data_IF_768920396507
#
_entry.id   IF_768920396507
#
_cell.length_a   1.000
_cell.length_b   1.000
_cell.length_c   1.000
_cell.angle_alpha   90.00
_cell.angle_beta   90.00
_cell.angle_gamma   90.00
#
_symmetry.space_group_name_H-M   'P 1'
#
loop_
_entity.id
_entity.type
_entity.pdbx_description
1 polymer ?
#
# COMPACT_ATOMS: atom_id res chain seq x y z
N UNK A 1 15.70 5.37 8.27
CA UNK A 1 14.50 4.54 8.16
C UNK A 1 13.29 5.65 7.40
N UNK A 2 12.85 5.02 6.24
CA UNK A 2 11.98 5.63 5.78
C UNK A 2 10.26 5.46 6.29
N UNK A 3 10.26 4.68 7.08
CA UNK A 3 8.93 4.03 7.00
C UNK A 3 8.73 4.57 8.31
N UNK A 4 7.05 5.05 8.33
CA UNK A 4 6.45 5.82 9.12
C UNK A 4 5.02 5.35 9.80
N UNK A 5 4.25 6.00 10.58
CA UNK A 5 2.89 5.65 10.51
C UNK A 5 2.54 7.60 10.52
N UNK A 6 1.14 7.69 9.47
CA UNK A 6 0.99 8.82 9.30
C UNK A 6 -0.46 8.91 9.62
N UNK A 7 -1.02 9.50 10.67
CA UNK A 7 -2.29 10.22 10.61
C UNK A 7 -2.85 11.02 10.09
N UNK A 8 -4.17 11.24 9.82
CA UNK A 8 -4.85 11.95 8.69
C UNK A 8 -5.94 12.16 9.40
N UNK A 9 -6.87 12.98 8.66
CA UNK A 9 -8.62 12.60 8.46
C UNK A 9 -9.30 12.61 6.97
N UNK A 10 -10.04 11.36 6.84
CA UNK A 10 -10.72 11.52 5.79
C UNK A 10 -11.71 12.19 5.43
N UNK A 11 -12.16 12.79 4.84
CA UNK A 11 -13.45 13.25 4.88
C UNK A 11 -13.86 12.73 3.54
N UNK A 12 -15.55 12.36 3.76
CA UNK A 12 -16.10 12.25 2.55
C UNK A 12 -17.49 12.93 2.05
N UNK A 13 -17.68 13.32 1.54
CA UNK A 13 -18.61 14.18 0.64
C UNK A 13 -19.80 13.65 -0.49
N UNK A 14 -20.53 13.26 0.05
CA UNK A 14 -21.66 12.20 -1.30
C UNK A 14 -22.81 13.36 -1.55
N UNK A 15 -22.77 13.53 -2.86
CA UNK A 15 -23.44 14.74 -2.91
C UNK A 15 -25.06 14.09 -3.71
N UNK A 16 -24.85 12.82 -4.12
CA UNK A 16 -26.37 12.35 -4.68
C UNK A 16 -26.05 10.82 -3.75
N UNK A 17 -27.47 10.13 -4.02
CA UNK A 17 -28.36 10.26 -4.24
C UNK A 17 -29.18 11.78 -3.08
N UNK A 18 -28.50 11.82 -2.02
CA UNK A 18 -28.53 12.87 -0.62
C UNK A 18 -27.55 12.86 -0.22
N UNK A 19 -27.32 14.71 -0.02
CA UNK A 19 -25.77 15.09 0.58
C UNK A 19 -25.65 14.31 2.00
N UNK A 20 -24.18 13.66 1.79
CA UNK A 20 -24.34 13.41 2.87
C UNK A 20 -22.69 13.85 3.38
N UNK A 21 -22.38 14.19 4.15
CA UNK A 21 -21.07 14.96 4.82
C UNK A 21 -20.45 14.42 6.26
N UNK A 22 -19.21 13.53 6.06
CA UNK A 22 -18.39 13.02 7.36
C UNK A 22 -17.36 12.96 7.23
N UNK A 23 -16.21 12.98 8.39
CA UNK A 23 -14.83 13.18 8.44
C UNK A 23 -14.50 12.13 9.34
N UNK A 24 -13.29 11.32 10.15
CA UNK A 24 -13.46 10.38 10.49
C UNK A 24 -11.92 10.22 10.55
N UNK A 25 -11.02 10.34 11.49
CA UNK A 25 -9.82 10.17 11.71
C UNK A 25 -9.02 9.06 11.41
N UNK A 26 -7.82 8.70 10.26
CA UNK A 26 -7.29 7.65 10.15
C UNK A 26 -5.97 7.67 10.35
N UNK A 27 -5.10 6.20 10.70
CA UNK A 27 -4.37 6.41 10.66
C UNK A 27 -3.66 5.09 9.35
N UNK A 28 -2.76 5.55 8.32
CA UNK A 28 -1.64 4.76 7.52
C UNK A 28 -0.56 4.44 7.71
N UNK A 29 0.10 3.08 7.46
CA UNK A 29 1.36 2.72 7.76
C UNK A 29 1.82 2.94 6.13
N UNK A 30 2.78 3.98 6.24
CA UNK A 30 4.52 4.02 5.15
C UNK A 30 5.24 3.22 5.31
N UNK A 31 4.98 2.79 4.13
CA UNK A 31 6.19 1.41 4.44
C UNK A 31 7.58 1.71 3.14
N UNK A 32 8.68 1.80 3.60
CA UNK A 32 9.65 1.35 2.16
C UNK A 32 9.68 0.08 1.95
N UNK A 33 9.54 -0.54 0.84
CA UNK A 33 9.63 -2.14 0.52
C UNK A 33 11.13 -2.74 0.52
N UNK A 34 11.75 -1.84 1.00
CA UNK A 34 13.10 -2.21 1.02
C UNK A 34 13.60 -3.05 2.09
N UNK A 35 12.82 -1.77 3.17
CA UNK A 35 13.04 -2.03 4.66
C UNK A 35 12.11 -3.23 4.96
N UNK A 36 10.87 -3.76 4.45
CA UNK A 36 9.79 -3.85 5.16
C UNK A 36 9.90 -5.78 5.30
N UNK A 37 11.15 -6.56 4.87
CA UNK A 37 11.21 -8.10 5.30
C UNK A 37 11.88 -7.69 6.59
N UNK A 38 12.49 -6.68 7.28
CA UNK A 38 12.84 -7.00 8.80
C UNK A 38 12.26 -5.73 9.34
N UNK A 39 11.34 -4.88 8.69
CA UNK A 39 10.90 -3.39 9.48
C UNK A 39 10.84 -4.03 10.83
N UNK A 40 9.70 -5.02 10.81
CA UNK A 40 8.87 -5.46 11.72
C UNK A 40 9.39 -6.32 13.04
N UNK A 41 10.84 -7.18 12.64
CA UNK A 41 11.63 -8.20 14.25
C UNK A 41 12.00 -7.61 15.15
N UNK A 42 12.17 -6.00 15.31
CA UNK A 42 12.33 -5.66 16.84
C UNK A 42 10.81 -5.55 17.59
N UNK A 43 9.80 -5.87 16.58
CA UNK A 43 8.60 -5.86 17.62
C UNK A 43 7.65 -6.58 17.66
N UNK A 44 7.29 -7.42 18.94
CA UNK A 44 6.84 -8.30 19.28
C UNK A 44 5.22 -8.55 19.08
N UNK A 45 4.55 -7.05 18.44
CA UNK A 45 3.36 -7.72 18.24
C UNK A 45 2.63 -7.26 16.90
N UNK A 46 3.93 -6.85 16.23
CA UNK A 46 4.01 -6.82 14.27
C UNK A 46 4.72 -7.92 13.65
N UNK A 47 4.39 -7.98 12.52
CA UNK A 47 5.06 -9.01 11.68
C UNK A 47 4.88 -8.70 9.91
N UNK A 48 5.70 -9.26 9.20
CA UNK A 48 5.99 -9.37 7.96
C UNK A 48 5.73 -10.53 7.10
N UNK A 49 6.21 -11.51 8.18
CA UNK A 49 6.31 -12.83 8.18
C UNK A 49 5.61 -14.06 8.51
N UNK A 50 5.03 -13.26 9.34
CA UNK A 50 3.92 -14.25 9.85
C UNK A 50 2.75 -13.60 10.77
N UNK A 51 1.40 -14.58 11.01
CA UNK A 51 0.37 -13.82 11.72
C UNK A 51 0.52 -12.73 13.03
N UNK A 52 0.22 -11.91 13.49
CA UNK A 52 0.54 -11.37 14.47
C UNK A 52 -0.90 -9.94 14.63
N UNK A 53 -0.72 -9.60 15.86
CA UNK A 53 -1.80 -8.66 15.73
C UNK A 53 -2.09 -7.04 14.85
N UNK A 54 -0.66 -7.06 14.83
CA UNK A 54 -0.46 -6.12 13.86
C UNK A 54 0.66 -6.78 12.54
N UNK A 55 0.19 -7.44 11.22
CA UNK A 55 0.04 -7.78 10.57
C UNK A 55 0.37 -7.64 8.62
N UNK A 56 1.62 -7.70 8.41
CA UNK A 56 1.80 -7.10 6.81
C UNK A 56 1.34 -8.91 5.94
N UNK A 57 0.28 -8.56 5.59
CA UNK A 57 0.26 -10.76 4.58
C UNK A 57 0.76 -9.89 3.18
N UNK A 58 1.66 -10.24 2.72
CA UNK A 58 1.52 -10.24 0.70
C UNK A 58 0.56 -10.47 -0.03
N UNK A 59 -0.06 -11.47 0.69
CA UNK A 59 -1.25 -11.96 -0.41
C UNK A 59 -2.45 -10.86 -0.52
N UNK A 60 -2.40 -9.68 0.71
CA UNK A 60 -2.91 -8.26 0.89
C UNK A 60 -3.02 -7.49 -0.41
N UNK A 61 -1.83 -7.86 -1.72
CA UNK A 61 -1.55 -6.70 -2.39
C UNK A 61 -1.08 -7.32 -3.39
N UNK A 62 -0.96 -6.49 -5.04
CA UNK A 62 -1.38 -6.92 -6.02
C UNK A 62 0.07 -7.52 -6.67
N UNK A 63 0.09 -8.86 -7.07
CA UNK A 63 0.79 -9.57 -7.67
C UNK A 63 0.90 -11.05 -7.51
N UNK A 64 2.10 -11.88 -7.56
CA UNK A 64 1.98 -13.23 -7.01
C UNK A 64 2.73 -13.02 -5.64
N UNK A 65 2.19 -13.94 -4.13
CA UNK A 65 2.60 -13.98 -3.13
C UNK A 65 4.41 -14.37 -3.11
N UNK A 66 4.21 -15.31 -4.32
CA UNK A 66 6.08 -15.53 -4.48
C UNK A 66 7.08 -14.56 -4.59
N UNK A 67 6.77 -13.81 -5.64
CA UNK A 67 7.84 -12.40 -5.86
C UNK A 67 7.15 -11.03 -5.04
N UNK A 68 8.47 -10.61 -4.44
CA UNK A 68 8.20 -9.23 -3.27
C UNK A 68 7.58 -8.69 -4.03
N UNK A 69 6.68 -7.33 -3.75
CA UNK A 69 5.75 -6.39 -3.63
C UNK A 69 6.80 -5.67 -4.78
N UNK A 70 7.65 -5.05 -4.66
CA UNK A 70 8.41 -4.40 -5.32
C UNK A 70 8.96 -4.82 -6.69
N UNK A 71 9.18 -5.89 -7.25
CA UNK A 71 9.02 -6.29 -8.69
C UNK A 71 7.99 -6.67 -8.74
N UNK A 72 6.82 -6.99 -7.89
CA UNK A 72 5.41 -6.78 -9.20
C UNK A 72 5.12 -5.61 -9.41
N UNK A 73 5.73 -4.06 -8.53
CA UNK A 73 5.29 -2.84 -9.31
C UNK A 73 5.94 -2.48 -10.17
N UNK A 74 7.42 -3.14 -10.78
CA UNK A 74 7.91 -3.29 -11.25
C UNK A 74 7.93 -3.73 -12.61
N UNK A 75 7.18 -4.67 -12.43
CA UNK A 75 6.90 -5.22 -13.85
C UNK A 75 5.59 -4.70 -14.36
N UNK A 76 4.61 -4.10 -13.43
CA UNK A 76 3.71 -3.43 -13.66
C UNK A 76 3.54 -2.25 -14.43
N UNK A 77 5.25 -1.35 -13.91
CA UNK A 77 5.69 -0.37 -14.44
C UNK A 77 6.08 -0.74 -15.89
N UNK A 78 6.79 -1.90 -16.27
CA UNK A 78 7.91 -2.18 -17.68
C UNK A 78 6.42 -2.72 -18.52
N UNK A 79 5.32 -3.48 -17.88
CA UNK A 79 3.97 -3.33 -18.51
C UNK A 79 3.12 -2.67 -19.60
N UNK A 80 3.17 -1.57 -18.67
CA UNK A 80 2.69 -0.20 -18.85
C UNK A 80 3.02 0.76 -19.68
N UNK A 81 4.45 0.99 -19.33
CA UNK A 81 5.30 2.09 -19.62
C UNK A 81 6.44 1.74 -20.15
N UNK A 82 7.13 0.25 -20.74
CA UNK A 82 7.94 0.00 -21.39
C UNK A 82 9.45 0.38 -21.10
N UNK A 83 9.45 0.89 -19.56
CA UNK A 83 10.58 1.07 -18.70
C UNK A 83 11.01 0.35 -17.58
N UNK A 84 12.25 -0.33 -17.55
CA UNK A 84 12.65 -0.69 -16.52
C UNK A 84 13.12 0.15 -15.12
N UNK A 85 12.02 0.22 -14.38
CA UNK A 85 12.13 1.21 -12.76
C UNK A 85 12.91 0.56 -12.20
N UNK A 86 14.12 1.26 -11.31
CA UNK A 86 14.65 1.07 -10.57
C UNK A 86 14.98 1.79 -8.92
N UNK A 87 13.95 2.89 -9.35
CA UNK A 87 14.02 3.70 -8.25
C UNK A 87 13.25 2.92 -6.52
N UNK A 88 13.16 3.48 -5.79
CA UNK A 88 12.68 2.94 -4.51
C UNK A 88 11.09 3.00 -4.52
N UNK A 89 10.80 2.19 -3.95
CA UNK A 89 9.37 2.08 -4.18
C UNK A 89 8.84 2.41 -2.16
N UNK A 90 8.31 2.94 -2.10
CA UNK A 90 7.05 3.27 -0.72
C UNK A 90 5.45 3.26 -0.81
N UNK A 91 5.30 2.47 0.41
CA UNK A 91 3.61 1.80 0.26
C UNK A 91 3.02 2.06 1.37
N UNK A 92 1.57 3.19 0.99
CA UNK A 92 0.95 3.56 2.31
C UNK A 92 -0.51 2.77 1.84
N UNK A 93 -0.32 2.27 3.41
CA UNK A 93 -1.73 1.06 2.99
C UNK A 93 -2.10 0.93 4.71
N UNK A 94 -3.02 0.10 4.55
CA UNK A 94 -3.60 -0.46 6.20
C UNK A 94 -2.71 -1.89 6.19
N UNK A 95 -2.73 -2.44 7.39
CA UNK A 95 -2.29 -4.00 7.36
C UNK A 95 -3.46 -4.15 8.29
N UNK A 96 -3.43 -6.09 8.55
CA UNK A 96 -4.05 -6.71 8.83
C UNK A 96 -4.00 -6.11 10.58
N UNK A 97 -5.12 -6.37 11.03
CA UNK A 97 -4.98 -5.58 12.48
C UNK A 97 -6.07 -7.22 13.37
N UNK A 98 -5.62 -7.26 14.06
CA UNK A 98 -6.47 -9.21 14.98
C UNK A 98 -7.13 -10.17 13.72
N UNK A 99 -6.48 -9.61 12.69
CA UNK A 99 -6.29 -10.99 11.41
C UNK A 99 -7.70 -10.17 10.54
N UNK A 100 -8.11 -9.17 10.98
CA UNK A 100 -8.98 -8.67 10.09
C UNK A 100 -8.24 -7.20 8.77
N UNK A 101 -8.38 -7.67 7.62
CA UNK A 101 -8.32 -6.48 6.43
C UNK A 101 -9.42 -5.46 6.34
N UNK A 102 -8.96 -4.18 6.46
CA UNK A 102 -9.86 -3.42 5.85
C UNK A 102 -8.95 -2.14 5.09
N UNK A 103 -8.55 -2.51 4.27
CA UNK A 103 -7.53 -2.26 3.37
C UNK A 103 -8.32 -1.58 1.80
N UNK A 104 -8.96 -0.69 1.30
CA UNK A 104 -9.70 -0.25 0.77
C UNK A 104 -8.42 0.27 -0.81
N UNK A 105 -7.88 0.59 -0.29
CA UNK A 105 -7.29 1.03 -1.01
C UNK A 105 -5.57 1.58 -0.55
N UNK A 106 -4.64 1.28 -1.64
CA UNK A 106 -2.97 1.22 -1.43
C UNK A 106 -2.36 2.32 -2.36
N UNK A 107 -1.47 3.00 -1.98
CA UNK A 107 -0.95 3.41 -2.78
C UNK A 107 1.07 3.87 -3.07
N UNK A 108 1.44 3.01 -4.38
CA UNK A 108 2.51 2.91 -4.31
C UNK A 108 3.44 4.19 -4.94
N UNK A 109 4.04 4.70 -4.28
CA UNK A 109 5.09 5.82 -4.78
C UNK A 109 6.05 5.06 -5.39
N UNK A 110 6.90 5.66 -6.75
CA UNK A 110 8.09 4.72 -7.19
C UNK A 110 8.44 6.52 -7.68
N UNK A 111 10.00 6.45 -6.33
CA UNK A 111 10.72 7.80 -6.61
C UNK A 111 12.01 7.15 -7.65
N UNK A 112 12.40 8.76 -7.71
CA UNK A 112 14.15 9.02 -8.35
C UNK A 112 14.83 8.01 -7.53
N UNK A 113 15.95 7.54 -8.01
CA UNK A 113 16.70 7.03 -7.42
C UNK A 113 17.54 8.15 -6.22
N UNK A 114 17.21 9.59 -6.10
CA UNK A 114 17.97 10.31 -5.17
C UNK A 114 16.62 10.46 -4.16
N UNK A 115 15.87 10.02 -4.22
CA UNK A 115 14.25 10.41 -3.24
C UNK A 115 13.93 11.03 -3.60
N UNK A 116 13.90 11.98 -4.38
CA UNK A 116 13.40 13.58 -4.33
C UNK A 116 12.25 13.61 -5.86
N UNK A 117 12.52 12.86 -6.60
CA UNK A 117 10.88 12.56 -7.44
C UNK A 117 9.94 11.72 -6.82
N UNK A 118 8.57 11.87 -7.49
CA UNK A 118 7.91 10.48 -7.51
C UNK A 118 7.93 10.93 -9.17
N UNK A 119 7.95 9.59 -9.85
CA UNK A 119 8.16 8.94 -11.04
C UNK A 119 6.82 8.56 -11.79
N UNK A 120 6.51 7.93 -10.73
CA UNK A 120 4.71 7.02 -10.90
C UNK A 120 4.46 7.28 -9.35
N UNK A 121 2.91 6.64 -9.51
CA UNK A 121 2.01 6.75 -8.08
C UNK A 121 1.32 5.42 -9.10
N UNK A 122 1.17 4.72 -8.40
CA UNK A 122 0.22 3.33 -8.44
C UNK A 122 -0.55 2.96 -7.58
N UNK A 123 -2.07 2.90 -7.41
CA UNK A 123 -2.87 3.12 -7.09
C UNK A 123 -3.68 1.24 -7.52
N UNK A 124 -4.25 0.18 -5.64
CA UNK A 124 -4.45 -0.78 -6.25
C UNK A 124 -5.72 -0.58 -5.02
N UNK A 125 -6.73 -0.86 -5.97
CA UNK A 125 -8.10 -0.59 -5.15
C UNK A 125 -8.74 -2.17 -5.26
N UNK A 126 -8.97 -2.27 -3.86
CA UNK A 126 -9.52 -3.34 -3.21
C UNK A 126 -10.71 -3.18 -3.06
N UNK A 127 -11.97 -3.89 -3.75
CA UNK A 127 -13.37 -4.17 -3.53
C UNK A 127 -13.61 -5.02 -2.23
N UNK A 128 -14.36 -5.04 -1.23
CA UNK A 128 -14.45 -5.67 -0.22
C UNK A 128 -15.26 -6.69 -0.75
N UNK A 129 -16.37 -6.72 -1.68
CA UNK A 129 -17.16 -7.39 -2.36
C UNK A 129 -16.93 -8.41 -3.59
N UNK A 130 -16.04 -8.07 -4.21
CA UNK A 130 -15.10 -9.12 -5.44
C UNK A 130 -14.07 -8.88 -5.53
N UNK A 131 -13.66 -10.29 -5.81
CA UNK A 131 -12.14 -10.12 -5.65
C UNK A 131 -11.52 -9.98 -7.29
N UNK A 132 -11.29 -8.63 -7.18
CA UNK A 132 -10.48 -8.02 -8.30
C UNK A 132 -9.33 -6.76 -7.99
N UNK A 133 -8.28 -6.82 -8.49
CA UNK A 133 -7.34 -6.11 -7.95
C UNK A 133 -7.62 -5.34 -9.11
N UNK A 134 -7.87 -4.06 -9.45
CA UNK A 134 -7.57 -2.91 -10.54
C UNK A 134 -6.50 -2.21 -10.12
N UNK A 135 -5.39 -2.25 -10.87
CA UNK A 135 -4.54 -1.11 -10.73
C UNK A 135 -4.61 0.35 -11.81
N UNK A 136 -5.37 1.19 -11.43
CA UNK A 136 -5.69 1.84 -12.15
C UNK A 136 -4.40 3.00 -12.16
N UNK A 137 -3.65 3.06 -13.18
CA UNK A 137 -3.17 4.06 -13.45
C UNK A 137 -3.67 5.41 -13.68
N UNK A 138 -3.20 6.59 -13.00
CA UNK A 138 -3.36 8.22 -13.26
C UNK A 138 -2.04 8.72 -13.07
#
# INVERSE_FOLDING_TARGET
MQSAIYKGEVTHHRKRPREHLFSYNIFMMYLDLEELPDLFDKFLLWSSKNFNLAWFNRKDHHGSPEKSLSLSIRELIKKHHDEDFNGPITLLTHLRYFGYVMNPVSFYYCWDKKYQNIKYIVVEINNCLLYTSDAADE
#
